data_IF_337412279186
#
_entry.id   IF_337412279186
#
_cell.length_a   1.000
_cell.length_b   1.000
_cell.length_c   1.000
_cell.angle_alpha   90.00
_cell.angle_beta   90.00
_cell.angle_gamma   90.00
#
_symmetry.space_group_name_H-M   'P 1'
#
loop_
_entity.id
_entity.type
_entity.pdbx_description
1 polymer ?
#
# COMPACT_ATOMS: atom_id res chain seq x y z
N UNK A 1 6.78 -25.43 -43.51
CA UNK A 1 6.47 -25.03 -41.75
C UNK A 1 6.91 -23.69 -41.67
N UNK A 2 5.87 -22.73 -41.90
CA UNK A 2 5.86 -20.95 -41.58
C UNK A 2 6.04 -20.86 -40.46
N UNK A 3 7.39 -20.32 -39.60
CA UNK A 3 7.28 -19.88 -37.96
C UNK A 3 6.05 -19.00 -37.81
N UNK A 4 5.49 -19.34 -36.77
CA UNK A 4 4.55 -18.48 -36.57
C UNK A 4 5.01 -17.52 -35.62
N UNK A 5 4.87 -16.29 -36.19
CA UNK A 5 5.49 -14.91 -35.40
C UNK A 5 3.93 -14.24 -34.84
N UNK A 6 4.37 -14.07 -33.55
CA UNK A 6 3.15 -13.41 -33.11
C UNK A 6 3.40 -11.96 -33.17
N UNK A 7 2.12 -11.53 -34.05
CA UNK A 7 2.48 -9.85 -33.91
C UNK A 7 2.15 -9.25 -32.63
N UNK A 8 2.82 -7.88 -32.89
CA UNK A 8 2.88 -7.16 -31.65
C UNK A 8 1.55 -6.35 -31.30
N UNK A 9 0.98 -6.12 -32.71
CA UNK A 9 0.08 -5.51 -32.75
C UNK A 9 -1.15 -5.83 -31.90
N UNK A 10 -1.34 -7.31 -32.14
CA UNK A 10 -2.55 -8.67 -32.06
C UNK A 10 -2.01 -8.62 -30.25
N UNK A 11 -1.29 -8.67 -29.28
CA UNK A 11 -1.06 -8.48 -28.03
C UNK A 11 -1.38 -7.41 -27.80
N UNK A 12 -1.08 -6.41 -28.32
CA UNK A 12 -1.56 -4.56 -28.13
C UNK A 12 -2.97 -4.56 -27.91
N UNK A 13 -3.63 -4.94 -28.78
CA UNK A 13 -5.25 -5.32 -29.01
C UNK A 13 -5.70 -6.17 -27.60
N UNK A 14 -4.92 -7.00 -27.67
CA UNK A 14 -6.16 -8.48 -26.41
C UNK A 14 -5.43 -7.67 -25.42
N UNK A 15 -4.21 -6.83 -24.79
CA UNK A 15 -3.97 -5.99 -23.39
C UNK A 15 -4.90 -4.89 -23.42
N UNK A 16 -5.04 -4.43 -24.35
CA UNK A 16 -6.46 -3.07 -24.16
C UNK A 16 -7.68 -4.16 -23.62
N UNK A 17 -7.92 -4.92 -24.37
CA UNK A 17 -9.56 -5.43 -23.98
C UNK A 17 -9.13 -6.28 -22.65
N UNK A 18 -8.17 -6.94 -22.15
CA UNK A 18 -7.98 -7.36 -20.82
C UNK A 18 -8.26 -5.93 -19.90
N UNK A 19 -7.43 -4.84 -20.12
CA UNK A 19 -7.19 -3.96 -19.17
C UNK A 19 -8.81 -2.84 -19.06
N UNK A 20 -9.54 -2.92 -20.15
CA UNK A 20 -11.11 -2.25 -20.11
C UNK A 20 -11.83 -3.48 -19.55
N UNK A 21 -11.67 -4.80 -19.37
CA UNK A 21 -12.01 -5.72 -18.70
C UNK A 21 -11.52 -5.80 -17.35
N UNK A 22 -10.75 -5.29 -16.95
CA UNK A 22 -10.38 -5.28 -15.58
C UNK A 22 -9.69 -6.30 -15.14
N UNK A 23 -9.29 -7.44 -15.61
CA UNK A 23 -8.72 -8.93 -15.73
C UNK A 23 -7.55 -8.62 -15.47
N UNK A 24 -6.58 -7.40 -15.91
CA UNK A 24 -5.37 -6.79 -15.83
C UNK A 24 -4.61 -7.01 -13.85
N UNK A 25 -3.82 -7.77 -13.56
CA UNK A 25 -4.18 -7.99 -12.25
C UNK A 25 -3.10 -6.52 -11.72
N UNK A 26 -3.32 -6.05 -10.44
CA UNK A 26 -2.46 -5.01 -9.62
C UNK A 26 -2.05 -5.94 -8.51
N UNK A 27 -0.23 -5.63 -8.52
CA UNK A 27 0.43 -5.98 -7.70
C UNK A 27 1.73 -4.85 -7.31
N UNK A 28 1.20 -3.82 -7.80
CA UNK A 28 1.64 -2.28 -7.65
C UNK A 28 1.61 -2.35 -5.88
N UNK A 29 2.89 -1.73 -5.46
CA UNK A 29 3.49 -0.80 -4.41
C UNK A 29 2.51 0.33 -4.14
N UNK A 30 1.54 0.81 -3.28
CA UNK A 30 0.47 1.97 -3.59
C UNK A 30 1.28 3.21 -3.79
N UNK A 31 0.83 3.90 -4.15
CA UNK A 31 1.60 5.73 -4.44
C UNK A 31 1.34 6.27 -2.47
N UNK A 32 0.19 6.01 -2.39
CA UNK A 32 0.06 6.32 -0.78
C UNK A 32 1.25 5.56 -0.23
N UNK A 33 1.63 4.80 -0.16
CA UNK A 33 2.91 4.04 0.74
C UNK A 33 3.94 4.78 0.18
N UNK A 34 4.53 4.83 -0.78
CA UNK A 34 5.35 5.37 -1.12
C UNK A 34 5.60 6.94 -0.51
N UNK A 35 4.87 8.06 -0.59
CA UNK A 35 4.69 9.06 -0.66
C UNK A 35 4.97 9.56 1.05
N UNK A 36 4.21 8.83 1.62
CA UNK A 36 3.48 8.42 3.53
C UNK A 36 5.43 8.37 4.19
N UNK A 37 5.55 7.12 3.62
CA UNK A 37 6.64 6.01 4.20
C UNK A 37 7.87 6.18 3.15
N UNK A 38 8.25 8.13 3.47
CA UNK A 38 9.46 8.43 3.11
C UNK A 38 9.71 9.86 4.04
N UNK A 39 10.80 10.62 3.53
CA UNK A 39 11.27 11.34 4.27
C UNK A 39 11.02 12.68 4.24
N UNK A 40 9.58 12.63 3.00
CA UNK A 40 8.90 13.88 2.47
C UNK A 40 7.78 13.59 3.01
N UNK A 41 7.21 12.98 4.26
CA UNK A 41 6.42 12.37 4.14
C UNK A 41 5.38 13.87 5.40
N UNK A 42 6.41 14.68 6.04
CA UNK A 42 5.29 15.59 6.77
C UNK A 42 4.98 17.15 5.45
N UNK A 43 6.18 17.29 4.32
CA UNK A 43 5.56 18.21 3.06
C UNK A 43 4.21 17.67 2.33
N UNK A 44 4.02 16.59 2.40
CA UNK A 44 2.99 15.93 1.20
C UNK A 44 1.67 15.70 2.41
N UNK A 45 2.06 15.61 3.44
CA UNK A 45 1.02 15.54 4.41
C UNK A 45 0.35 17.22 4.29
N UNK A 46 1.34 18.13 4.64
CA UNK A 46 1.23 19.51 4.65
C UNK A 46 0.07 19.68 3.41
N UNK A 47 0.66 19.60 2.17
CA UNK A 47 -0.05 20.43 1.15
C UNK A 47 -0.96 19.18 1.11
N UNK A 48 -1.37 18.00 1.31
CA UNK A 48 -2.75 17.22 1.40
C UNK A 48 -3.77 17.89 2.08
N UNK A 49 -3.21 18.17 3.72
CA UNK A 49 -4.42 19.18 4.27
C UNK A 49 -4.97 20.58 3.78
N UNK A 50 -4.00 21.42 3.59
CA UNK A 50 -4.39 22.27 2.47
C UNK A 50 -5.13 22.38 1.66
N UNK A 51 -4.58 21.21 0.32
CA UNK A 51 -5.63 20.96 -0.63
C UNK A 51 -6.81 20.76 -0.36
N UNK A 52 -6.87 19.55 1.09
CA UNK A 52 -8.41 19.66 1.34
C UNK A 52 -9.33 20.93 2.10
N UNK A 53 -8.74 21.81 2.46
CA UNK A 53 -9.14 22.48 3.27
C UNK A 53 -9.52 23.34 2.17
N UNK A 54 -8.83 23.92 1.03
CA UNK A 54 -9.18 24.61 0.20
C UNK A 54 -10.24 24.43 -1.35
N UNK A 55 -10.36 23.04 -0.95
CA UNK A 55 -11.21 22.28 -2.07
C UNK A 55 -12.39 21.88 -1.53
N UNK A 56 -12.81 22.25 -0.16
CA UNK A 56 -14.11 21.83 0.79
C UNK A 56 -15.30 23.54 0.62
N UNK A 57 -16.29 23.37 0.49
CA UNK A 57 -17.15 24.44 0.33
C UNK A 57 -17.31 24.79 2.36
N UNK A 58 -17.73 25.80 2.33
CA UNK A 58 -17.40 27.03 3.69
C UNK A 58 -18.28 26.07 4.84
N UNK A 59 -19.38 25.63 4.85
CA UNK A 59 -20.46 24.67 5.53
C UNK A 59 -19.86 23.40 5.71
N UNK A 60 -18.98 22.82 4.55
CA UNK A 60 -18.77 21.32 4.68
C UNK A 60 -16.98 21.70 5.61
N UNK A 61 -16.43 22.69 5.36
CA UNK A 61 -15.39 22.92 6.41
C UNK A 61 -15.30 23.92 7.51
N UNK A 62 -16.68 23.59 8.09
CA UNK A 62 -16.78 23.74 8.98
C UNK A 62 -16.84 22.54 9.62
N UNK A 63 -17.74 21.89 9.48
CA UNK A 63 -18.24 20.47 9.46
C UNK A 63 -16.67 19.26 10.20
N UNK A 64 -15.95 19.62 9.03
CA UNK A 64 -14.59 18.79 9.34
C UNK A 64 -13.94 19.27 9.86
N UNK A 65 -13.64 20.78 10.31
CA UNK A 65 -12.70 21.04 11.11
C UNK A 65 -13.56 21.10 12.66
N UNK A 66 -14.87 20.65 12.75
CA UNK A 66 -14.82 20.79 13.81
C UNK A 66 -15.25 18.71 14.43
N UNK A 67 -14.82 18.59 13.67
CA UNK A 67 -15.03 16.67 13.71
C UNK A 67 -12.97 16.41 13.40
N UNK A 68 -12.03 17.24 13.04
CA UNK A 68 -10.43 17.28 13.45
C UNK A 68 -10.74 17.59 14.94
N UNK A 69 -11.29 19.09 15.27
CA UNK A 69 -11.57 19.41 16.71
C UNK A 69 -11.94 18.40 18.03
N UNK A 70 -12.74 16.93 17.72
CA UNK A 70 -13.86 16.71 18.51
C UNK A 70 -12.52 15.04 18.86
N UNK A 71 -11.61 14.88 17.48
CA UNK A 71 -11.01 13.74 17.35
C UNK A 71 -9.49 14.36 17.83
N UNK A 72 -9.13 15.42 17.41
CA UNK A 72 -7.45 15.59 18.60
C UNK A 72 -7.63 16.84 19.55
N UNK A 73 -8.93 17.74 19.79
CA UNK A 73 -8.43 18.61 20.29
C UNK A 73 -8.69 20.31 19.52
N UNK A 74 -8.96 21.14 20.24
CA UNK A 74 -8.92 22.14 19.79
C UNK A 74 -7.45 22.56 19.23
N UNK A 75 -7.06 22.87 18.25
CA UNK A 75 -5.27 23.77 18.27
C UNK A 75 -4.10 22.10 18.48
N UNK A 76 -4.51 21.15 18.01
CA UNK A 76 -4.29 19.68 18.36
C UNK A 76 -2.87 19.97 17.98
N UNK A 77 -1.65 19.01 18.19
CA UNK A 77 -0.67 18.92 17.58
C UNK A 77 -0.32 17.39 17.80
N UNK A 78 -0.10 16.51 16.77
CA UNK A 78 -0.08 15.05 17.32
C UNK A 78 1.67 15.17 16.89
N UNK A 79 2.32 14.44 17.93
CA UNK A 79 3.70 14.32 17.92
C UNK A 79 4.15 13.29 16.92
N UNK A 80 5.05 13.40 16.27
CA UNK A 80 5.75 11.93 14.92
C UNK A 80 3.99 12.31 14.19
N UNK A 81 3.35 13.82 13.87
CA UNK A 81 2.21 13.47 12.93
C UNK A 81 2.85 13.50 12.01
N UNK A 82 3.93 14.30 11.41
CA UNK A 82 4.54 14.47 10.36
C UNK A 82 5.05 13.71 9.55
N UNK A 83 5.44 12.48 10.32
CA UNK A 83 6.67 11.45 9.71
C UNK A 83 5.71 9.60 9.50
N UNK A 84 6.36 9.74 8.41
CA UNK A 84 5.83 8.04 8.62
C UNK A 84 4.35 7.34 8.50
N UNK A 85 4.70 6.16 9.45
CA UNK A 85 3.25 5.69 9.29
C UNK A 85 2.04 6.69 10.32
N UNK A 86 2.62 7.47 11.17
CA UNK A 86 1.77 8.12 11.66
C UNK A 86 0.85 9.51 10.69
N UNK A 87 1.92 9.87 9.87
CA UNK A 87 2.02 10.99 9.02
C UNK A 87 0.65 10.45 7.79
N UNK A 88 1.33 8.55 7.34
CA UNK A 88 -0.03 7.91 6.92
C UNK A 88 -1.55 7.61 7.43
N UNK A 89 -1.72 7.64 8.86
CA UNK A 89 -2.31 7.54 9.57
C UNK A 89 -3.49 8.62 9.49
N UNK A 90 -2.76 9.76 9.55
CA UNK A 90 -3.28 11.11 9.22
C UNK A 90 -3.74 11.33 8.16
N UNK A 91 -3.02 11.05 7.02
CA UNK A 91 -3.53 11.36 5.77
C UNK A 91 -4.83 10.79 5.48
N UNK A 92 -4.99 9.50 5.82
CA UNK A 92 -5.84 8.79 5.33
C UNK A 92 -7.13 9.19 6.49
N UNK A 93 -7.26 9.14 7.52
CA UNK A 93 -8.23 10.01 8.38
C UNK A 93 -8.81 10.86 8.23
N UNK A 94 -7.74 12.32 7.28
CA UNK A 94 -8.06 13.19 7.01
C UNK A 94 -9.06 13.25 5.30
N UNK A 95 -8.54 12.25 4.40
CA UNK A 95 -9.45 12.29 3.40
C UNK A 95 -10.59 11.33 3.55
N UNK A 96 -10.59 10.73 4.61
CA UNK A 96 -11.88 10.01 5.16
C UNK A 96 -12.85 11.05 5.48
N UNK A 97 -12.32 11.88 6.27
CA UNK A 97 -13.22 13.01 6.66
C UNK A 97 -13.68 14.00 5.68
N UNK A 98 -13.14 14.34 4.94
CA UNK A 98 -13.20 15.20 3.56
C UNK A 98 -14.33 14.51 2.75
N UNK A 99 -14.52 13.33 2.71
CA UNK A 99 -15.59 12.95 1.56
C UNK A 99 -16.43 12.08 2.12
N UNK A 100 -17.97 11.95 2.24
CA UNK A 100 -18.48 11.23 2.64
C UNK A 100 -18.69 9.97 2.26
N UNK A 101 -18.08 9.87 0.97
CA UNK A 101 -18.75 8.64 0.26
C UNK A 101 -17.82 8.11 -0.91
N UNK A 102 -16.62 7.99 -0.37
CA UNK A 102 -15.05 7.11 -1.32
C UNK A 102 -14.97 6.15 -1.01
N UNK A 103 -14.21 5.27 -2.03
CA UNK A 103 -13.78 4.19 -1.79
C UNK A 103 -12.72 4.02 -1.03
N UNK A 104 -13.19 2.92 -0.14
CA UNK A 104 -12.42 2.56 1.14
C UNK A 104 -10.62 2.56 0.98
N UNK A 105 -10.25 3.48 1.43
CA UNK A 105 -8.71 3.95 1.07
C UNK A 105 -7.96 2.65 1.45
N UNK A 106 -7.88 1.59 2.03
CA UNK A 106 -7.15 0.55 2.47
C UNK A 106 -7.60 -0.28 1.30
N UNK A 107 -8.88 -0.45 1.00
CA UNK A 107 -8.95 -1.34 -0.43
C UNK A 107 -8.06 -0.94 -1.97
N UNK A 108 -8.04 0.58 -2.03
CA UNK A 108 -6.91 1.19 -2.69
C UNK A 108 -5.43 0.10 -2.60
N UNK A 109 -5.06 0.55 -1.12
CA UNK A 109 -3.89 -0.32 -0.97
C UNK A 109 -3.34 -1.41 -0.84
N UNK A 110 -4.33 -2.64 -0.60
CA UNK A 110 -4.35 -3.46 -0.01
C UNK A 110 -5.18 -4.29 -0.93
N UNK A 111 -6.18 -3.86 -2.01
CA UNK A 111 -7.18 -4.54 -3.00
C UNK A 111 -8.64 -4.77 -2.36
N UNK A 112 -9.53 -5.34 -2.93
CA UNK A 112 -10.58 -5.49 -2.09
C UNK A 112 -11.37 -7.09 -1.71
N UNK A 113 -9.85 -7.81 -2.12
CA UNK A 113 -9.98 -9.00 -1.64
C UNK A 113 -9.57 -9.23 -0.32
N UNK A 114 -10.40 -10.10 0.20
CA UNK A 114 -9.87 -10.37 2.05
C UNK A 114 -9.20 -11.90 2.26
N UNK A 115 -8.11 -11.51 1.19
CA UNK A 115 -7.37 -13.02 1.12
C UNK A 115 -6.40 -13.36 2.27
N UNK A 116 -6.23 -12.17 2.93
CA UNK A 116 -5.21 -12.07 4.20
C UNK A 116 -5.58 -11.40 5.61
N UNK A 117 -5.50 -11.35 6.64
CA UNK A 117 -5.63 -10.49 7.02
C UNK A 117 -4.54 -9.33 7.96
N UNK A 118 -3.80 -9.32 6.70
CA UNK A 118 -2.54 -8.13 6.45
C UNK A 118 -3.34 -7.13 6.43
N UNK A 119 -4.26 -6.80 5.48
CA UNK A 119 -5.01 -5.26 5.38
C UNK A 119 -5.97 -5.15 6.71
N UNK A 120 -6.05 -6.26 6.80
CA UNK A 120 -7.37 -6.15 8.10
C UNK A 120 -6.13 -5.23 9.37
N UNK A 121 -5.51 -5.73 9.54
CA UNK A 121 -4.27 -6.01 10.86
C UNK A 121 -3.72 -3.48 10.38
N UNK A 122 -3.43 -4.13 8.96
CA UNK A 122 -3.24 -2.18 9.03
C UNK A 122 -4.31 -0.88 9.36
N UNK A 123 -5.39 -1.41 8.37
CA UNK A 123 -6.54 -0.72 8.77
C UNK A 123 -6.66 -0.57 10.14
N UNK A 124 -7.07 -1.46 10.96
CA UNK A 124 -7.27 -1.71 12.29
C UNK A 124 -6.26 -0.73 13.19
N UNK A 125 -4.72 -0.82 12.96
CA UNK A 125 -3.67 0.12 13.50
C UNK A 125 -3.68 1.67 13.14
N UNK A 126 -4.12 2.08 11.69
CA UNK A 126 -4.05 3.24 11.00
C UNK A 126 -5.12 3.84 11.54
N UNK A 127 -6.85 2.85 11.47
CA UNK A 127 -7.87 3.77 12.79
C UNK A 127 -7.52 4.47 14.54
N UNK A 128 -6.27 3.46 14.55
CA UNK A 128 -6.19 3.50 16.48
C UNK A 128 -5.13 4.92 16.46
N UNK A 129 -4.65 5.15 15.48
CA UNK A 129 -3.30 6.40 15.66
C UNK A 129 -4.16 7.31 16.07
N UNK A 130 -5.01 8.11 15.25
CA UNK A 130 -5.54 9.12 15.44
C UNK A 130 -6.35 9.07 16.95
N UNK A 131 -7.00 8.65 17.32
CA UNK A 131 -7.50 7.87 18.87
C UNK A 131 -6.61 7.66 19.95
N UNK A 132 -5.53 7.47 20.00
CA UNK A 132 -4.17 7.36 20.36
C UNK A 132 -3.83 8.99 20.67
N UNK A 133 -3.30 9.04 19.73
CA UNK A 133 -3.23 11.02 19.67
C UNK A 133 -3.90 11.81 20.13
N UNK A 134 -5.05 11.32 20.41
CA UNK A 134 -6.32 12.07 21.50
C UNK A 134 -5.85 12.21 22.58
N UNK A 135 -5.69 11.12 23.05
CA UNK A 135 -5.86 10.63 24.63
C UNK A 135 -4.12 11.17 25.44
N UNK A 136 -3.48 11.68 24.35
CA UNK A 136 -1.68 11.75 24.79
C UNK A 136 -2.55 13.25 25.12
N UNK A 137 -3.27 14.41 24.57
CA UNK A 137 -3.57 15.53 25.03
C UNK A 137 -4.05 15.87 25.86
N UNK A 138 -5.16 14.87 26.33
CA UNK A 138 -5.85 14.92 27.56
C UNK A 138 -5.22 14.61 29.01
N UNK A 139 -3.75 14.45 28.80
CA UNK A 139 -3.33 13.88 30.24
C UNK A 139 -2.41 15.09 30.84
N UNK A 140 -2.07 15.87 29.92
CA UNK A 140 -1.33 17.51 29.78
C UNK A 140 -1.70 17.85 31.00
N UNK A 141 -2.93 18.07 31.67
CA UNK A 141 -3.03 18.40 32.95
C UNK A 141 -2.79 17.71 34.80
N UNK A 142 -1.80 16.83 34.02
CA UNK A 142 -0.76 15.72 35.46
C UNK A 142 0.74 16.23 35.08
N UNK A 143 1.21 16.41 36.23
CA UNK A 143 2.67 15.92 36.08
C UNK A 143 3.36 15.19 36.30
N UNK A 144 3.50 14.35 35.23
CA UNK A 144 3.84 13.22 35.25
C UNK A 144 4.82 13.13 34.12
N UNK A 145 5.97 13.09 33.43
CA UNK A 145 7.18 12.98 33.06
C UNK A 145 7.29 11.15 32.27
N UNK A 146 6.08 10.83 31.20
CA UNK A 146 6.05 8.97 31.00
C UNK A 146 5.02 8.53 30.19
N UNK A 147 3.79 9.41 29.93
CA UNK A 147 2.89 8.31 29.76
C UNK A 147 2.24 8.60 28.65
N UNK A 148 2.36 9.39 27.52
CA UNK A 148 1.92 9.52 26.19
C UNK A 148 2.52 8.72 25.07
N UNK A 149 3.98 8.35 25.27
CA UNK A 149 4.59 7.70 24.36
C UNK A 149 4.59 6.62 24.97
N UNK A 150 4.00 6.03 26.01
CA UNK A 150 3.43 4.66 26.21
C UNK A 150 2.19 3.65 25.46
N UNK A 151 0.97 4.24 25.11
CA UNK A 151 -0.19 3.99 24.55
C UNK A 151 0.26 3.73 23.21
N UNK A 152 1.07 4.63 22.73
CA UNK A 152 0.96 4.78 21.42
C UNK A 152 2.43 3.30 20.93
N UNK A 153 3.43 3.40 21.98
CA UNK A 153 4.28 1.92 21.94
C UNK A 153 3.30 0.96 21.72
N UNK A 154 2.28 0.72 22.65
CA UNK A 154 2.04 -0.66 23.25
C UNK A 154 0.94 -1.12 21.78
N UNK A 155 0.28 -0.07 21.02
CA UNK A 155 -0.67 -0.37 20.09
C UNK A 155 0.47 -0.97 19.08
N UNK A 156 1.53 -0.29 18.86
CA UNK A 156 2.68 -0.30 17.82
C UNK A 156 3.27 -1.59 18.07
N UNK A 157 3.65 -1.87 18.93
CA UNK A 157 4.15 -3.25 19.25
C UNK A 157 3.14 -4.75 19.06
N UNK A 158 1.89 -4.27 19.42
CA UNK A 158 0.77 -5.20 19.51
C UNK A 158 0.39 -5.71 18.34
N UNK A 159 0.70 -4.26 17.21
CA UNK A 159 0.73 -4.70 15.75
C UNK A 159 1.15 -5.03 14.67
N UNK A 160 2.88 -4.72 15.20
CA UNK A 160 4.22 -5.36 14.57
C UNK A 160 4.25 -6.87 14.66
N UNK A 161 3.71 -7.30 16.41
CA UNK A 161 3.56 -8.59 16.56
C UNK A 161 3.25 -9.22 15.49
N UNK A 162 1.92 -8.87 15.54
CA UNK A 162 0.39 -9.82 14.51
C UNK A 162 0.83 -9.65 13.09
N UNK A 163 1.62 -8.41 12.52
CA UNK A 163 1.45 -8.39 11.33
C UNK A 163 3.60 -9.26 10.90
N UNK A 164 3.88 -9.31 11.72
CA UNK A 164 5.21 -10.06 11.98
C UNK A 164 4.94 -12.02 11.26
N UNK A 165 3.69 -12.23 12.25
CA UNK A 165 3.07 -13.72 11.97
C UNK A 165 2.63 -13.66 10.80
N UNK A 166 1.18 -12.62 10.38
CA UNK A 166 0.63 -12.86 9.14
C UNK A 166 1.97 -12.62 7.68
N UNK A 167 2.47 -11.83 8.01
CA UNK A 167 3.77 -11.87 6.92
C UNK A 167 4.58 -13.13 6.51
N UNK A 168 4.87 -13.68 7.69
CA UNK A 168 5.92 -14.75 7.74
C UNK A 168 4.84 -16.07 7.24
N UNK A 169 3.62 -16.13 7.79
CA UNK A 169 2.68 -17.30 7.54
C UNK A 169 2.38 -17.38 5.60
N UNK A 170 2.06 -16.01 5.51
CA UNK A 170 1.67 -15.88 4.02
C UNK A 170 2.59 -15.49 3.06
N UNK A 171 3.64 -15.64 3.27
CA UNK A 171 5.11 -15.89 2.71
C UNK A 171 5.30 -16.89 2.15
N UNK A 172 5.55 -18.01 3.72
CA UNK A 172 5.48 -19.45 3.26
C UNK A 172 4.52 -20.01 2.46
N UNK A 173 2.75 -19.45 2.94
CA UNK A 173 2.09 -20.41 1.68
C UNK A 173 2.23 -19.90 0.17
N UNK A 174 2.53 -19.08 -0.10
CA UNK A 174 3.00 -18.15 -1.35
C UNK A 174 4.47 -18.87 -1.90
N UNK A 175 5.23 -19.42 -1.32
CA UNK A 175 6.30 -19.83 -1.61
C UNK A 175 6.33 -21.29 -1.60
N UNK A 176 6.41 -21.88 -0.49
CA UNK A 176 6.13 -22.88 0.17
C UNK A 176 5.11 -23.74 -0.71
N UNK A 177 3.76 -23.31 -0.13
CA UNK A 177 2.75 -24.17 -0.54
C UNK A 177 2.11 -24.02 -1.83
N UNK A 178 2.99 -22.68 -2.77
CA UNK A 178 2.66 -22.55 -3.96
C UNK A 178 0.90 -22.07 -4.43
N UNK A 179 0.88 -21.73 -2.96
CA UNK A 179 -0.72 -20.58 -3.18
C UNK A 179 -0.76 -18.85 -3.50
N UNK A 180 -0.10 -19.13 -4.60
CA UNK A 180 -0.04 -17.72 -4.88
C UNK A 180 -1.16 -16.99 -5.96
N UNK A 181 -1.44 -15.59 -5.58
CA UNK A 181 -2.57 -15.20 -6.25
C UNK A 181 -1.86 -13.73 -6.35
N UNK A 182 -2.44 -12.72 -7.41
CA UNK A 182 -1.98 -11.24 -7.60
C UNK A 182 -2.74 -10.52 -6.26
N UNK A 183 -4.23 -10.62 -5.55
CA UNK A 183 -4.01 -10.28 -4.82
C UNK A 183 -3.13 -10.82 -3.26
N UNK A 184 -3.18 -11.42 -3.12
CA UNK A 184 -1.87 -11.54 -2.22
C UNK A 184 -0.60 -11.27 -2.41
N UNK A 185 -0.13 -11.20 -3.31
CA UNK A 185 1.34 -10.26 -3.80
C UNK A 185 0.80 -8.99 -3.37
N UNK A 186 -0.31 -8.21 -4.24
CA UNK A 186 -0.46 -6.79 -3.44
C UNK A 186 -0.57 -6.87 -1.92
N UNK A 187 -0.95 -7.13 -0.95
CA UNK A 187 -1.63 -7.39 -0.07
C UNK A 187 0.31 -7.92 0.92
N UNK A 188 0.70 -8.56 0.75
CA UNK A 188 2.18 -9.02 1.04
C UNK A 188 3.03 -7.72 0.64
N UNK A 189 3.37 -7.35 -0.50
CA UNK A 189 4.16 -6.38 -1.21
C UNK A 189 4.06 -4.80 0.14
N UNK A 190 3.18 -4.38 0.15
CA UNK A 190 1.94 -3.27 0.94
C UNK A 190 2.05 -3.36 1.85
N UNK A 191 1.90 -4.47 2.92
CA UNK A 191 2.15 -5.03 3.90
C UNK A 191 3.60 -4.78 4.67
N UNK A 192 4.44 -5.60 3.72
CA UNK A 192 6.07 -5.83 4.22
C UNK A 192 6.31 -4.21 4.21
N UNK A 193 5.98 -3.30 2.96
CA UNK A 193 6.36 -1.96 3.13
C UNK A 193 6.01 -0.94 4.31
N UNK A 194 4.62 -1.43 4.82
CA UNK A 194 3.88 -1.10 6.02
C UNK A 194 4.35 -1.24 7.14
N UNK A 195 5.23 -2.72 7.66
CA UNK A 195 5.65 -3.52 8.90
C UNK A 195 6.70 -2.82 8.89
N UNK A 196 7.85 -2.70 7.75
CA UNK A 196 9.40 -2.25 8.19
C UNK A 196 9.20 -0.84 8.63
N UNK A 197 8.30 0.12 7.98
CA UNK A 197 7.89 1.69 8.58
C UNK A 197 7.21 1.70 10.26
N UNK A 198 6.45 0.84 10.28
CA UNK A 198 6.00 0.05 11.66
C UNK A 198 7.20 -0.43 12.01
N UNK A 199 8.06 -0.85 12.22
CA UNK A 199 9.38 -1.48 13.09
C UNK A 199 10.31 0.29 13.50
N UNK A 200 10.51 1.19 11.86
CA UNK A 200 11.34 2.17 12.21
C UNK A 200 10.41 2.86 13.33
N UNK A 201 9.96 3.46 13.16
CA UNK A 201 8.35 4.30 14.56
C UNK A 201 8.79 3.27 15.35
N UNK A 202 8.78 2.58 15.80
CA UNK A 202 9.12 1.68 17.43
C UNK A 202 10.78 2.35 17.84
N UNK A 203 11.50 2.38 16.69
CA UNK A 203 12.96 2.69 16.75
C UNK A 203 12.90 4.03 17.37
N UNK A 204 11.80 4.92 16.40
CA UNK A 204 12.16 6.29 16.80
C UNK A 204 11.43 6.71 18.62
N UNK A 205 10.29 5.84 18.73
CA UNK A 205 10.13 6.20 19.93
C UNK A 205 10.94 5.78 21.22
N UNK A 206 12.16 4.64 20.86
CA UNK A 206 13.06 4.19 21.63
C UNK A 206 12.44 2.52 22.17
N UNK A 207 11.71 2.18 21.60
CA UNK A 207 11.09 0.76 22.12
C UNK A 207 11.63 -0.45 21.79
N UNK A 208 12.49 -0.14 20.41
CA UNK A 208 13.01 -1.06 20.05
C UNK A 208 14.39 -0.48 19.35
N UNK A 209 15.83 -1.66 19.23
CA UNK A 209 16.86 -1.23 18.99
C UNK A 209 16.82 -0.91 17.36
N UNK A 210 18.03 0.17 17.04
CA UNK A 210 17.85 0.31 15.68
C UNK A 210 18.05 -0.71 14.71
N UNK A 211 19.12 -1.24 15.26
CA UNK A 211 19.46 -2.66 14.53
C UNK A 211 18.10 -3.78 14.17
N UNK A 212 16.83 -3.70 14.94
CA UNK A 212 15.82 -4.60 14.22
C UNK A 212 15.33 -3.36 13.11
N UNK A 213 15.52 -2.46 12.87
CA UNK A 213 14.53 -2.25 11.47
C UNK A 213 15.33 -2.29 10.13
N UNK A 214 16.99 -2.22 10.17
CA UNK A 214 18.01 -2.77 9.42
C UNK A 214 17.81 -4.40 9.21
N UNK A 215 17.37 -5.16 9.79
CA UNK A 215 17.59 -6.38 10.01
C UNK A 215 16.41 -6.74 9.08
N UNK A 216 15.13 -6.05 9.74
CA UNK A 216 13.76 -6.73 9.25
C UNK A 216 14.13 -6.20 7.69
N UNK A 217 14.67 -4.75 7.21
CA UNK A 217 14.65 -4.08 6.08
C UNK A 217 15.60 -5.14 4.80
N UNK A 218 16.54 -5.86 5.73
CA UNK A 218 17.11 -6.31 4.75
C UNK A 218 16.73 -8.14 4.35
N UNK A 219 15.90 -8.51 5.18
CA UNK A 219 14.84 -9.81 4.89
C UNK A 219 13.75 -9.03 3.94
N UNK A 220 13.23 -8.34 4.15
CA UNK A 220 12.03 -7.88 2.17
C UNK A 220 12.98 -7.73 1.34
N UNK A 221 14.45 -6.90 1.54
CA UNK A 221 15.30 -6.23 0.44
C UNK A 221 15.78 -7.66 -0.69
N UNK A 222 16.20 -9.00 0.35
CA UNK A 222 16.11 -10.32 0.04
C UNK A 222 15.06 -11.08 -0.55
N UNK A 223 14.21 -11.28 0.17
CA UNK A 223 13.06 -11.90 0.07
C UNK A 223 12.24 -11.52 -1.10
N UNK A 224 11.99 -10.06 -1.42
CA UNK A 224 11.20 -9.68 -2.71
C UNK A 224 11.33 -10.29 -4.11
N UNK A 225 12.91 -10.73 -4.69
CA UNK A 225 13.71 -10.89 -6.01
C UNK A 225 12.78 -12.15 -6.49
N UNK A 226 12.84 -12.91 -4.75
CA UNK A 226 12.22 -14.71 -5.16
C UNK A 226 10.99 -14.95 -5.50
N UNK A 227 10.21 -13.77 -4.45
CA UNK A 227 8.98 -14.26 -4.68
C UNK A 227 8.28 -13.56 -5.78
N UNK A 228 8.93 -12.57 -6.57
CA UNK A 228 8.59 -11.63 -8.50
C UNK A 228 8.98 -13.42 -9.20
N UNK A 229 9.85 -13.77 -9.01
CA UNK A 229 10.18 -15.27 -9.94
C UNK A 229 9.16 -15.82 -9.36
N UNK A 230 9.11 -16.48 -8.56
CA UNK A 230 7.80 -17.33 -8.02
C UNK A 230 6.25 -17.01 -8.65
N UNK A 231 5.88 -15.52 -9.21
CA UNK A 231 5.25 -14.53 -9.12
C UNK A 231 4.66 -14.75 -11.03
N UNK A 232 5.94 -14.28 -11.34
CA UNK A 232 6.31 -14.89 -12.94
C UNK A 232 6.07 -16.31 -13.34
N UNK A 233 6.64 -16.70 -12.61
CA UNK A 233 6.20 -18.65 -12.74
C UNK A 233 4.97 -18.80 -12.54
N UNK A 234 4.16 -18.45 -12.00
CA UNK A 234 2.84 -18.36 -11.42
C UNK A 234 2.39 -18.37 -12.78
N UNK A 235 2.49 -16.76 -13.08
CA UNK A 235 1.63 -16.03 -14.21
C UNK A 235 1.91 -16.92 -15.66
N UNK A 236 3.35 -17.29 -15.98
CA UNK A 236 3.41 -17.94 -17.00
C UNK A 236 2.29 -19.42 -16.71
N UNK A 237 2.32 -19.87 -15.47
CA UNK A 237 1.71 -20.82 -15.80
C UNK A 237 0.31 -21.47 -16.27
N UNK A 238 -0.46 -19.97 -15.84
CA UNK A 238 -1.73 -19.84 -15.89
C UNK A 238 -2.30 -19.36 -16.76
N UNK A 239 -1.92 -18.39 -17.47
CA UNK A 239 -2.16 -17.08 -18.59
C UNK A 239 -2.42 -18.42 -20.14
N UNK A 240 -3.79 -18.03 -20.17
CA UNK A 240 -3.65 -18.90 -21.50
C UNK A 240 -4.77 -18.32 -22.70
N UNK A 241 -4.76 -17.81 -23.88
CA UNK A 241 -5.10 -17.44 -24.83
C UNK A 241 -5.25 -18.72 -25.68
N UNK A 242 -6.74 -18.50 -26.51
CA UNK A 242 -7.92 -19.26 -27.25
C UNK A 242 -8.12 -18.10 -28.71
N UNK A 243 -7.96 -18.34 -29.73
CA UNK A 243 -8.18 -17.80 -31.23
C UNK A 243 -9.81 -17.79 -30.90
N UNK A 244 -10.52 -16.72 -31.48
CA UNK A 244 -11.67 -16.63 -31.92
C UNK A 244 -12.20 -17.72 -33.26
N UNK A 245 -13.26 -18.34 -33.31
CA UNK A 245 -13.51 -18.71 -34.33
C UNK A 245 -15.37 -18.63 -34.57
N UNK A 246 -16.11 -19.83 -34.50
CA UNK A 246 -17.33 -19.53 -34.54
C UNK A 246 -17.75 -18.96 -32.83
N UNK A 247 -16.74 -19.21 -31.99
CA UNK A 247 -17.63 -18.59 -30.79
C UNK A 247 -15.98 -17.50 -30.50
N UNK A 248 -16.39 -16.66 -29.74
CA UNK A 248 -15.35 -15.88 -29.08
C UNK A 248 -14.17 -16.14 -28.51
N UNK A 249 -12.49 -15.69 -28.84
CA UNK A 249 -11.64 -15.79 -27.96
C UNK A 249 -12.13 -15.91 -26.73
N UNK A 250 -10.97 -16.67 -26.02
CA UNK A 250 -10.86 -16.51 -23.86
C UNK A 250 -9.32 -15.99 -24.08
N UNK A 251 -9.36 -15.03 -23.21
CA UNK A 251 -7.75 -14.87 -22.65
C UNK A 251 -7.49 -15.25 -21.14
N UNK A 252 -7.51 -15.79 -20.67
CA UNK A 252 -6.87 -15.74 -19.17
C UNK A 252 -5.28 -15.09 -18.59
N UNK A 253 -5.17 -14.38 -17.53
CA UNK A 253 -4.26 -13.75 -17.09
C UNK A 253 -3.75 -14.67 -16.17
N UNK A 254 -4.56 -14.86 -15.07
CA UNK A 254 -4.83 -15.87 -13.75
C UNK A 254 -5.91 -16.26 -13.53
N UNK A 255 -6.05 -17.78 -12.52
CA UNK A 255 -7.35 -17.96 -12.20
C UNK A 255 -7.86 -17.22 -12.11
N UNK A 256 -9.77 -17.33 -12.55
CA UNK A 256 -10.80 -16.74 -12.15
C UNK A 256 -10.27 -14.82 -12.63
N UNK A 257 -9.43 -14.74 -13.51
CA UNK A 257 -9.10 -13.46 -13.85
C UNK A 257 -9.30 -13.54 -15.55
N UNK A 258 -10.37 -13.87 -16.33
CA UNK A 258 -10.67 -14.56 -17.99
C UNK A 258 -11.57 -13.18 -18.62
N UNK A 259 -11.29 -13.13 -19.85
CA UNK A 259 -12.54 -12.08 -20.59
C UNK A 259 -12.33 -13.08 -22.15
N UNK A 260 -13.54 -12.69 -22.69
CA UNK A 260 -14.11 -12.67 -24.17
C UNK A 260 -13.33 -12.24 -25.35
N UNK A 261 -13.10 -12.74 -26.34
CA UNK A 261 -12.70 -11.63 -27.22
C UNK A 261 -12.64 -11.42 -28.55
N UNK A 262 -13.03 -10.62 -29.49
CA UNK A 262 -12.81 -10.92 -30.98
C UNK A 262 -11.99 -10.90 -31.93
N UNK A 263 -10.36 -10.29 -31.22
CA UNK A 263 -9.37 -10.01 -31.47
C UNK A 263 -8.68 -11.29 -32.41
N UNK A 264 -8.66 -10.99 -33.74
CA UNK A 264 -8.21 -12.71 -34.93
C UNK A 264 -6.83 -12.48 -35.04
N UNK A 265 -6.62 -13.70 -34.94
CA UNK A 265 -5.37 -14.15 -34.85
C UNK A 265 -5.05 -15.67 -35.40
N UNK A 266 -3.84 -15.99 -35.76
CA UNK A 266 -4.19 -17.64 -35.78
C UNK A 266 -4.13 -18.56 -34.87
N UNK A 267 -4.17 -19.68 -34.48
CA UNK A 267 -4.32 -20.67 -33.79
C UNK A 267 -2.96 -21.44 -33.28
N UNK A 268 -1.96 -21.18 -34.20
CA UNK A 268 -0.32 -21.66 -33.68
C UNK A 268 0.19 -19.93 -32.56
N UNK A 269 -0.22 -18.80 -32.54
CA UNK A 269 -0.06 -17.45 -31.74
C UNK A 269 -0.16 -17.50 -30.85
N UNK A 270 -1.09 -18.69 -30.27
CA UNK A 270 -1.64 -18.57 -28.84
C UNK A 270 -0.73 -18.76 -27.49
N UNK A 271 0.15 -19.67 -27.71
CA UNK A 271 1.04 -19.58 -26.52
C UNK A 271 2.55 -18.52 -27.00
N UNK A 272 2.81 -18.13 -27.51
CA UNK A 272 3.38 -17.00 -27.72
C UNK A 272 2.55 -15.32 -27.76
N UNK A 273 1.45 -15.47 -27.83
CA UNK A 273 0.34 -14.24 -27.59
C UNK A 273 0.49 -14.26 -25.46
N UNK A 274 0.34 -15.24 -24.92
CA UNK A 274 0.16 -15.77 -24.03
C UNK A 274 1.09 -15.10 -23.02
N UNK A 275 2.46 -15.83 -23.08
CA UNK A 275 3.82 -15.13 -23.02
C UNK A 275 4.21 -13.84 -23.18
N UNK A 276 3.75 -13.23 -24.21
CA UNK A 276 3.72 -11.96 -23.85
C UNK A 276 2.86 -11.41 -23.97
N UNK A 277 1.56 -11.53 -23.26
CA UNK A 277 0.67 -10.72 -22.47
C UNK A 277 1.30 -11.21 -20.89
N UNK A 278 2.03 -11.82 -20.42
CA UNK A 278 2.85 -12.45 -19.20
C UNK A 278 3.63 -10.94 -19.46
N UNK A 279 4.46 -11.19 -19.83
CA UNK A 279 5.46 -9.90 -20.27
C UNK A 279 4.82 -8.57 -20.05
N UNK A 280 3.65 -7.99 -21.00
CA UNK A 280 3.38 -7.01 -20.80
C UNK A 280 2.83 -6.53 -19.17
N UNK A 281 1.95 -7.76 -18.66
CA UNK A 281 1.23 -7.53 -17.28
C UNK A 281 3.27 -7.42 -16.23
N UNK A 282 3.52 -7.94 -16.43
CA UNK A 282 4.66 -7.69 -15.35
C UNK A 282 5.61 -6.01 -15.77
N UNK A 283 5.38 -6.13 -16.48
CA UNK A 283 6.25 -4.82 -16.81
C UNK A 283 5.00 -3.32 -16.38
N UNK A 284 3.81 -3.42 -16.63
CA UNK A 284 2.54 -2.69 -16.21
C UNK A 284 2.48 -2.17 -14.96
N UNK A 285 3.03 -3.23 -14.23
CA UNK A 285 3.28 -3.15 -12.67
C UNK A 285 4.05 -2.52 -12.05
N UNK A 286 5.68 -2.31 -12.94
CA UNK A 286 6.57 -1.40 -12.24
C UNK A 286 7.31 -2.09 -11.16
N UNK A 287 7.40 -3.32 -11.29
CA UNK A 287 8.30 -4.14 -10.12
C UNK A 287 9.42 -3.68 -9.62
N UNK A 288 10.30 -2.75 -10.67
CA UNK A 288 11.35 -2.29 -9.64
C UNK A 288 11.05 -1.09 -8.93
N UNK A 289 9.96 -0.46 -9.17
CA UNK A 289 9.56 0.66 -7.99
C UNK A 289 9.74 -0.13 -6.68
N UNK A 290 9.12 -1.30 -6.37
CA UNK A 290 9.14 -2.26 -5.33
C UNK A 290 10.30 -2.30 -4.59
N UNK A 291 11.66 -3.07 -5.62
CA UNK A 291 12.35 -3.04 -5.69
C UNK A 291 13.40 -1.64 -5.00
N UNK A 292 13.26 -0.39 -5.52
CA UNK A 292 13.79 0.80 -5.00
C UNK A 292 13.22 1.31 -3.92
N UNK A 293 12.09 0.82 -3.25
CA UNK A 293 11.61 1.28 -2.01
C UNK A 293 12.23 0.55 -1.25
N UNK A 294 12.29 -0.61 -1.01
CA UNK A 294 13.18 -0.88 0.14
C UNK A 294 14.27 -0.79 0.03
N UNK A 295 15.47 -1.01 -1.18
CA UNK A 295 16.40 -0.20 -1.17
C UNK A 295 17.26 1.41 -0.80
N UNK A 296 16.16 2.38 -1.15
CA UNK A 296 15.88 3.66 -0.74
C UNK A 296 15.85 4.02 0.71
N UNK A 297 14.59 2.80 1.13
CA UNK A 297 14.55 2.79 2.42
C UNK A 297 15.10 2.12 3.56
N UNK A 298 16.46 1.31 2.83
CA UNK A 298 17.66 0.88 3.78
C UNK A 298 18.46 2.14 3.45
N UNK A 299 19.21 2.63 2.83
CA UNK A 299 19.80 3.62 2.44
C UNK A 299 19.54 5.00 3.20
N UNK A 300 18.13 5.19 3.23
CA UNK A 300 18.00 6.53 4.43
C UNK A 300 18.14 5.86 5.90
N UNK A 301 18.06 4.78 6.03
CA UNK A 301 17.26 4.05 7.06
C UNK A 301 17.51 4.95 8.56
N UNK A 302 18.98 5.34 8.92
CA UNK A 302 19.20 6.68 10.10
C UNK A 302 18.67 7.96 9.93
N UNK A 303 18.48 8.19 8.96
CA UNK A 303 17.98 9.57 8.49
C UNK A 303 16.35 9.24 9.14
N UNK A 304 15.53 8.24 8.29
CA UNK A 304 14.15 7.82 8.65
C UNK A 304 14.16 7.38 10.40
N UNK A 305 14.86 7.21 10.96
CA UNK A 305 15.20 6.86 12.06
C UNK A 305 14.83 7.94 13.04
N UNK A 306 16.08 8.85 12.74
CA UNK A 306 16.26 10.33 13.22
C UNK A 306 14.99 11.43 12.74
N UNK A 307 13.96 11.08 11.84
CA UNK A 307 13.06 11.99 11.45
C UNK A 307 12.11 12.13 12.61
N UNK A 308 12.34 13.17 12.94
CA UNK A 308 11.30 13.93 13.83
C UNK A 308 10.08 14.77 13.17
N UNK A 309 9.19 14.73 13.97
CA UNK A 309 8.45 15.67 12.56
C UNK A 309 6.63 16.14 13.26
N UNK A 310 6.32 17.08 14.22
CA UNK A 310 5.02 17.01 15.29
C UNK A 310 4.16 17.60 13.38
N UNK A 311 3.09 17.04 13.63
CA UNK A 311 1.78 17.73 13.00
C UNK A 311 0.75 18.45 13.55
N UNK A 312 0.88 19.64 13.14
CA UNK A 312 -0.55 20.55 13.70
C UNK A 312 -1.71 20.60 12.68
N UNK A 313 -2.71 20.55 13.87
CA UNK A 313 -4.11 20.84 13.20
C UNK A 313 -4.56 21.45 13.74
N UNK A 314 -4.93 22.82 12.65
CA UNK A 314 -5.46 23.99 12.89
C UNK A 314 -4.42 25.13 13.69
N UNK A 315 -3.53 26.10 13.17
CA UNK A 315 -3.00 26.87 13.27
C UNK A 315 -3.43 28.15 12.28
N UNK A 316 -4.53 28.72 13.04
CA UNK A 316 -5.36 30.11 12.41
C UNK A 316 -5.92 30.07 11.39
N UNK A 317 -7.30 30.42 12.31
CA UNK A 317 -8.72 31.45 11.38
C UNK A 317 -7.65 32.11 10.74
N UNK A 318 -7.51 32.28 9.77
CA UNK A 318 -7.47 33.13 8.80
C UNK A 318 -8.40 34.08 8.66
N UNK A 319 -8.27 34.70 9.54
CA UNK A 319 -9.05 35.97 9.59
C UNK A 319 -8.69 37.12 9.02
N UNK A 320 -9.13 37.14 7.67
CA UNK A 320 -8.70 38.71 6.92
C UNK A 320 -10.16 39.11 6.68
#
# INVERSE_FOLDING_TARGET
NIPCNVSPEVVNELFSVAQAGGIIPDITLDRTLNDFLSLNSSEVLSQQYLGIQRSLPPERLASYNQDLATTFGPGAQVPFGGVGIVALALSLFLEVLAHENTADPIKRIFGADHSTDIGTLVSEYLKQVPRVANDSQKMAEVPRVANDSQKMAEVTERYDRALTYELMDYFEEMTIDRRISSAGMKQWLNGAAFHLHLRIHQVRMGTHKQGSAESLGVFYKFGIPGLFKTYTDYLQRNARETPPGSRPGVLVVEPSRNITHRVQHRPCESEGIANMMVRKVLEVQGLQRTVDFFEETGKHIESLINQRGNFSLLSKVLTE
#
